data_IF_969903426969
#
_entry.id   IF_969903426969
#
_cell.length_a   1.000
_cell.length_b   1.000
_cell.length_c   1.000
_cell.angle_alpha   90.00
_cell.angle_beta   90.00
_cell.angle_gamma   90.00
#
_symmetry.space_group_name_H-M   'P 1'
#
loop_
_entity.id
_entity.type
_entity.pdbx_description
1 polymer ?
#
# COMPACT_ATOMS: atom_id res chain seq x y z
N UNK A 1 36.62 -20.52 25.85
CA UNK A 1 35.22 -20.77 25.36
C UNK A 1 34.00 -21.36 26.26
N UNK A 2 34.73 -21.49 27.27
CA UNK A 2 33.30 -21.99 28.41
C UNK A 2 32.55 -20.72 28.77
N UNK A 3 33.40 -19.54 28.68
CA UNK A 3 32.75 -18.16 28.97
C UNK A 3 31.37 -18.01 28.10
N UNK A 4 31.81 -18.24 26.85
CA UNK A 4 30.88 -17.82 25.29
C UNK A 4 29.87 -18.58 25.71
N UNK A 5 30.13 -20.00 25.55
CA UNK A 5 29.10 -20.95 25.56
C UNK A 5 28.16 -20.94 26.85
N UNK A 6 28.49 -20.30 28.00
CA UNK A 6 27.93 -20.01 28.91
C UNK A 6 27.07 -18.54 29.10
N UNK A 7 27.32 -17.56 28.38
CA UNK A 7 26.59 -16.45 27.99
C UNK A 7 25.26 -16.69 26.81
N UNK A 8 25.83 -17.42 26.04
CA UNK A 8 25.01 -17.92 24.71
C UNK A 8 23.73 -19.15 25.21
N UNK A 9 23.57 -19.62 26.67
CA UNK A 9 22.87 -21.01 27.16
C UNK A 9 22.12 -19.87 28.24
N UNK A 10 22.13 -18.97 28.60
CA UNK A 10 22.05 -17.51 29.50
C UNK A 10 20.91 -16.98 28.63
N UNK A 11 21.36 -16.69 27.62
CA UNK A 11 20.90 -15.94 26.46
C UNK A 11 19.79 -16.20 25.83
N UNK A 12 19.72 -17.75 25.30
CA UNK A 12 18.76 -18.35 25.20
C UNK A 12 17.72 -18.80 26.40
N UNK A 13 17.80 -19.18 27.88
CA UNK A 13 16.87 -19.25 28.49
C UNK A 13 16.08 -17.93 28.84
N UNK A 14 17.27 -16.92 28.65
CA UNK A 14 16.06 -15.61 28.76
C UNK A 14 15.67 -15.35 27.58
N UNK A 15 15.48 -15.53 26.30
CA UNK A 15 14.56 -15.44 25.29
C UNK A 15 13.31 -16.20 25.19
N UNK A 16 14.00 -17.93 25.71
CA UNK A 16 12.92 -18.80 25.75
C UNK A 16 11.70 -18.50 25.69
N UNK A 17 11.31 -17.53 26.62
CA UNK A 17 9.85 -17.26 27.51
C UNK A 17 8.84 -16.81 26.46
N UNK A 18 9.44 -16.03 25.58
CA UNK A 18 8.64 -15.04 24.64
C UNK A 18 8.96 -15.31 23.49
N UNK A 19 10.14 -16.17 22.96
CA UNK A 19 10.21 -16.20 21.06
C UNK A 19 10.59 -17.21 21.04
N UNK A 20 10.32 -17.84 19.75
CA UNK A 20 11.00 -18.95 19.12
C UNK A 20 12.50 -18.53 18.94
N UNK A 21 13.33 -19.27 19.07
CA UNK A 21 14.78 -19.29 18.51
C UNK A 21 15.31 -20.22 17.76
N UNK A 22 15.57 -19.75 16.92
CA UNK A 22 16.00 -20.60 15.57
C UNK A 22 17.52 -20.97 15.72
N UNK A 23 17.69 -22.02 16.05
CA UNK A 23 19.47 -23.05 15.83
C UNK A 23 19.57 -23.02 14.58
N UNK A 24 20.72 -22.80 14.13
CA UNK A 24 21.38 -23.20 12.91
C UNK A 24 22.35 -23.50 12.88
N UNK A 25 23.37 -24.58 12.48
CA UNK A 25 24.51 -25.07 12.49
C UNK A 25 25.12 -24.18 11.29
N UNK A 26 24.95 -23.04 10.91
CA UNK A 26 26.11 -22.23 10.26
C UNK A 26 26.32 -21.37 10.82
N UNK A 27 27.67 -20.76 10.76
CA UNK A 27 28.41 -20.03 11.82
C UNK A 27 28.20 -18.88 10.87
N UNK A 28 26.92 -18.22 11.08
CA UNK A 28 26.85 -16.34 10.84
C UNK A 28 27.56 -15.67 11.38
N UNK A 29 28.60 -15.09 10.82
CA UNK A 29 29.28 -14.34 11.51
C UNK A 29 28.68 -12.80 11.87
N UNK A 30 28.52 -12.81 13.36
CA UNK A 30 27.90 -11.48 13.75
C UNK A 30 26.65 -11.62 14.35
N UNK A 31 25.60 -12.77 14.52
CA UNK A 31 24.90 -12.84 16.03
C UNK A 31 24.50 -13.89 16.13
N UNK A 32 24.62 -14.27 17.74
CA UNK A 32 24.94 -15.53 18.03
C UNK A 32 23.55 -16.27 17.84
N UNK A 33 22.04 -15.67 18.30
CA UNK A 33 20.74 -16.20 18.46
C UNK A 33 20.22 -15.26 17.11
N UNK A 34 18.65 -16.19 16.64
CA UNK A 34 17.55 -15.51 15.82
C UNK A 34 16.91 -15.43 16.54
N UNK A 35 15.96 -14.50 16.42
CA UNK A 35 14.64 -14.86 17.64
C UNK A 35 13.42 -14.53 17.06
N UNK A 36 12.26 -15.22 16.71
CA UNK A 36 10.62 -14.76 16.28
C UNK A 36 9.96 -14.74 17.35
N UNK A 37 9.35 -13.27 16.61
CA UNK A 37 7.75 -13.74 18.01
C UNK A 37 6.91 -14.91 17.98
N UNK A 38 6.47 -15.14 18.85
CA UNK A 38 5.23 -16.17 19.22
C UNK A 38 3.78 -15.85 18.78
N UNK A 39 4.18 -15.77 17.47
CA UNK A 39 2.55 -15.10 16.62
C UNK A 39 1.51 -16.67 17.01
N UNK A 40 0.81 -16.08 18.14
CA UNK A 40 -0.03 -17.48 18.56
C UNK A 40 -1.19 -17.51 17.84
N UNK A 41 -1.69 -16.27 17.27
CA UNK A 41 -3.16 -15.84 16.30
C UNK A 41 -2.84 -15.49 14.83
N UNK A 42 -1.47 -15.75 14.61
CA UNK A 42 -1.50 -15.68 13.32
C UNK A 42 -1.04 -17.03 12.47
N UNK A 43 -1.75 -17.20 11.28
CA UNK A 43 -1.32 -18.43 10.35
C UNK A 43 0.06 -18.60 9.81
N UNK A 44 0.41 -19.46 9.62
CA UNK A 44 1.61 -19.99 8.43
C UNK A 44 1.51 -19.39 7.35
N UNK A 45 -0.10 -18.90 6.91
CA UNK A 45 -0.47 -18.71 5.32
C UNK A 45 -0.60 -16.51 5.24
N UNK A 46 -0.50 -16.29 6.25
CA UNK A 46 -0.40 -14.82 7.04
C UNK A 46 0.59 -14.64 5.88
N UNK A 47 -0.07 -12.42 5.24
CA UNK A 47 0.72 -12.37 4.01
C UNK A 47 2.23 -11.53 4.04
N UNK A 48 2.59 -11.55 5.55
CA UNK A 48 3.55 -10.55 6.33
C UNK A 48 3.95 -11.98 7.14
N UNK A 49 5.35 -12.65 6.29
CA UNK A 49 6.04 -13.17 7.43
C UNK A 49 6.68 -12.59 8.73
N UNK A 50 6.68 -13.24 10.03
CA UNK A 50 6.93 -12.89 10.91
C UNK A 50 8.87 -12.31 10.57
N UNK A 51 8.71 -10.62 11.20
CA UNK A 51 9.88 -10.11 11.60
C UNK A 51 10.81 -10.94 12.58
N UNK A 52 11.83 -11.08 11.92
CA UNK A 52 13.05 -11.55 12.88
C UNK A 52 14.23 -10.68 13.87
N UNK A 53 14.29 -11.19 14.89
CA UNK A 53 15.36 -10.47 15.32
C UNK A 53 16.57 -11.30 15.92
N UNK A 54 18.06 -10.26 15.69
CA UNK A 54 19.55 -11.16 15.97
C UNK A 54 19.87 -10.40 17.31
N UNK A 55 20.09 -11.77 18.12
CA UNK A 55 20.67 -11.19 19.30
C UNK A 55 22.24 -11.38 19.58
N UNK A 56 23.33 -10.74 18.99
CA UNK A 56 24.56 -11.01 19.44
C UNK A 56 24.79 -11.31 21.10
N UNK A 57 25.52 -12.40 21.68
CA UNK A 57 25.55 -12.35 23.04
C UNK A 57 27.23 -12.54 23.07
N UNK A 58 27.83 -11.39 24.35
CA UNK A 58 28.77 -11.59 24.54
C UNK A 58 29.18 -11.93 26.72
N UNK A 59 30.56 -11.95 26.67
CA UNK A 59 30.37 -12.16 28.16
C UNK A 59 31.65 -11.04 28.71
N UNK A 60 31.62 -10.54 29.83
CA UNK A 60 32.44 -9.81 30.26
C UNK A 60 33.00 -10.14 31.24
N UNK A 61 34.15 -11.01 31.25
CA UNK A 61 34.74 -12.00 32.71
C UNK A 61 35.65 -10.32 33.74
N UNK A 62 35.94 -9.51 32.81
CA UNK A 62 35.81 -8.07 34.00
C UNK A 62 35.68 -6.83 33.27
N UNK A 63 35.28 -5.80 34.53
CA UNK A 63 35.46 -4.79 33.43
C UNK A 63 36.54 -4.19 32.40
N UNK A 64 37.57 -4.16 33.29
CA UNK A 64 38.58 -4.46 31.40
C UNK A 64 38.55 -4.92 30.48
N UNK A 65 37.62 -5.68 30.84
CA UNK A 65 37.05 -6.29 28.92
C UNK A 65 36.67 -5.49 27.89
N UNK A 66 37.16 -5.57 26.36
CA UNK A 66 36.55 -4.52 26.17
C UNK A 66 36.12 -5.55 24.73
N UNK A 67 34.44 -5.38 24.46
CA UNK A 67 34.11 -6.17 23.33
C UNK A 67 33.86 -5.01 22.29
N UNK A 68 33.74 -5.75 21.01
CA UNK A 68 33.71 -4.81 19.40
C UNK A 68 32.87 -5.31 19.06
N UNK A 69 31.91 -4.56 18.52
CA UNK A 69 30.65 -4.80 17.33
C UNK A 69 30.73 -3.92 15.67
N UNK A 70 30.57 -4.78 14.77
CA UNK A 70 30.79 -4.30 13.73
C UNK A 70 29.73 -3.40 13.55
N UNK A 71 30.25 -1.93 12.73
CA UNK A 71 29.04 -1.28 12.59
C UNK A 71 27.89 -1.67 11.68
N UNK A 72 28.07 -2.50 10.56
CA UNK A 72 27.17 -3.28 9.83
C UNK A 72 25.98 -3.98 10.57
N UNK A 73 26.22 -4.20 11.79
CA UNK A 73 25.05 -4.93 12.62
C UNK A 73 24.24 -3.50 13.52
N UNK A 74 24.65 -2.60 13.53
CA UNK A 74 24.08 -1.52 14.36
C UNK A 74 23.66 -0.50 13.13
N UNK A 75 23.74 -0.14 12.13
CA UNK A 75 23.21 0.59 11.20
C UNK A 75 23.12 -0.41 9.75
N UNK A 76 22.63 -0.22 8.97
CA UNK A 76 22.02 -0.31 7.54
C UNK A 76 23.31 0.26 6.47
N UNK A 77 22.92 0.34 5.12
CA UNK A 77 23.82 0.73 4.08
C UNK A 77 23.64 2.01 4.09
N UNK A 78 22.11 2.41 4.12
CA UNK A 78 22.05 3.94 4.41
C UNK A 78 22.54 4.86 5.76
N UNK A 79 22.72 3.89 6.51
CA UNK A 79 23.23 4.33 7.55
C UNK A 79 21.98 4.75 9.11
N UNK A 80 21.18 4.26 8.23
CA UNK A 80 20.13 4.18 9.25
C UNK A 80 20.08 3.22 10.67
N UNK A 81 19.89 3.08 11.67
CA UNK A 81 20.05 2.28 12.84
C UNK A 81 18.93 1.31 12.59
N UNK A 82 19.46 0.13 12.88
CA UNK A 82 18.82 -1.89 13.06
C UNK A 82 18.09 -1.60 14.29
N UNK A 83 16.09 -1.36 13.85
CA UNK A 83 15.63 -1.98 15.05
C UNK A 83 15.52 -3.48 15.88
N UNK A 84 16.08 -4.25 15.01
CA UNK A 84 16.08 -5.70 14.99
C UNK A 84 17.00 -6.81 15.87
N UNK A 85 17.84 -5.49 15.48
CA UNK A 85 19.28 -5.84 16.30
C UNK A 85 18.97 -5.84 17.59
N UNK A 86 20.10 -6.50 18.51
CA UNK A 86 19.63 -6.27 19.93
C UNK A 86 21.22 -6.98 20.12
N UNK A 87 21.89 -6.32 21.87
CA UNK A 87 23.21 -6.95 22.00
C UNK A 87 22.48 -7.40 23.27
N UNK A 88 23.02 -8.46 24.21
CA UNK A 88 23.06 -9.32 25.54
C UNK A 88 24.68 -9.60 25.93
N UNK A 89 24.89 -8.72 27.15
CA UNK A 89 25.90 -8.88 27.52
C UNK A 89 25.89 -9.63 28.96
N UNK A 90 26.24 -10.88 29.45
CA UNK A 90 26.54 -11.76 30.70
C UNK A 90 27.87 -11.33 31.28
N UNK A 91 27.88 -11.57 32.23
CA UNK A 91 28.59 -11.53 33.39
C UNK A 91 28.29 -12.58 34.60
N UNK A 92 29.25 -12.78 35.63
CA UNK A 92 28.91 -13.51 37.17
C UNK A 92 29.12 -14.58 36.84
N UNK A 93 29.36 -15.72 37.64
CA UNK A 93 29.31 -16.93 37.84
C UNK A 93 27.69 -17.12 38.82
N UNK A 94 27.02 -18.19 38.49
CA UNK A 94 26.07 -18.67 39.80
C UNK A 94 25.08 -17.72 39.81
N UNK A 95 24.76 -17.01 41.23
CA UNK A 95 24.11 -16.60 41.75
C UNK A 95 24.25 -14.96 41.90
N UNK A 96 25.53 -14.79 41.62
CA UNK A 96 25.90 -13.24 40.82
C UNK A 96 25.88 -13.14 39.48
N UNK A 97 25.41 -14.03 38.69
CA UNK A 97 25.04 -13.38 37.01
C UNK A 97 24.30 -11.85 36.82
N UNK A 98 24.54 -11.38 36.03
CA UNK A 98 23.91 -9.88 36.03
C UNK A 98 24.00 -10.20 33.94
N UNK A 99 22.64 -9.83 33.58
CA UNK A 99 22.34 -9.69 32.00
C UNK A 99 22.28 -8.11 32.20
N UNK A 100 22.76 -7.64 30.60
CA UNK A 100 23.05 -5.77 30.37
C UNK A 100 22.05 -6.35 28.61
N UNK A 101 21.31 -5.62 28.84
CA UNK A 101 20.69 -5.29 27.02
C UNK A 101 20.80 -3.99 26.51
N UNK A 102 21.37 -4.44 25.77
CA UNK A 102 21.11 -2.75 24.34
C UNK A 102 20.63 -3.11 22.84
N UNK A 103 20.13 -1.84 23.06
CA UNK A 103 19.25 -1.97 21.29
C UNK A 103 20.93 -1.21 20.46
N UNK A 104 20.46 -1.13 19.00
CA UNK A 104 21.54 -0.44 17.91
C UNK A 104 21.27 0.80 18.39
N UNK A 105 20.23 2.15 18.70
CA UNK A 105 20.17 3.01 18.83
C UNK A 105 20.94 3.44 20.50
N UNK A 106 20.78 2.82 21.30
CA UNK A 106 21.75 2.54 22.64
C UNK A 106 23.11 2.72 22.54
N UNK A 107 23.87 1.79 21.45
CA UNK A 107 24.84 1.62 21.07
C UNK A 107 25.49 2.80 20.11
N UNK A 108 24.59 3.42 19.02
CA UNK A 108 25.35 3.93 18.53
C UNK A 108 25.13 5.67 19.08
N UNK A 109 24.32 5.64 20.23
CA UNK A 109 24.42 6.82 20.84
C UNK A 109 25.22 7.13 22.17
N UNK A 110 25.79 6.02 22.57
CA UNK A 110 26.46 5.86 23.85
C UNK A 110 28.28 5.71 23.52
N UNK A 111 28.52 5.06 22.25
CA UNK A 111 29.86 3.98 22.23
C UNK A 111 30.27 4.73 20.74
N UNK A 112 31.60 4.51 20.88
CA UNK A 112 32.48 5.85 19.95
C UNK A 112 32.83 4.34 18.71
N UNK A 113 32.93 4.82 17.63
CA UNK A 113 33.40 3.96 16.91
C UNK A 113 34.90 3.87 16.45
N UNK A 114 35.49 2.88 16.15
CA UNK A 114 37.13 2.71 16.30
C UNK A 114 37.27 1.64 14.99
N UNK A 115 38.30 1.96 14.23
CA UNK A 115 38.85 0.89 13.32
C UNK A 115 39.74 -0.14 13.98
N UNK A 116 39.37 -1.30 13.68
CA UNK A 116 40.01 -2.74 14.23
C UNK A 116 39.80 -3.82 12.99
N UNK A 117 41.09 -3.63 12.46
CA UNK A 117 41.62 -4.82 11.51
C UNK A 117 40.57 -4.20 10.53
N UNK A 118 40.62 -3.08 9.95
CA UNK A 118 40.58 -2.58 9.11
C UNK A 118 38.72 -2.70 8.98
N UNK A 119 37.95 -2.57 9.81
CA UNK A 119 36.45 -2.71 9.96
C UNK A 119 35.98 -1.69 10.78
N UNK A 120 35.19 -0.88 11.07
CA UNK A 120 34.83 0.35 11.78
C UNK A 120 34.14 -0.70 12.70
N UNK A 121 34.37 -0.51 14.07
CA UNK A 121 33.24 -1.23 15.14
C UNK A 121 33.12 -0.18 16.32
N UNK A 122 32.11 -0.54 16.70
CA UNK A 122 31.97 0.48 17.64
C UNK A 122 32.32 -0.47 18.87
N UNK A 123 33.08 0.12 19.99
CA UNK A 123 34.34 -0.52 20.68
C UNK A 123 32.82 -0.49 22.61
N UNK A 124 32.80 -0.89 22.93
CA UNK A 124 32.13 -1.35 24.05
C UNK A 124 33.06 -1.51 25.29
N UNK A 125 33.15 -0.75 26.47
CA UNK A 125 33.97 -1.01 27.80
C UNK A 125 33.13 -1.54 28.77
N UNK A 126 33.61 -2.78 29.33
CA UNK A 126 33.64 -3.18 30.10
C UNK A 126 33.18 -2.42 31.48
N UNK A 127 33.77 -1.67 31.77
CA UNK A 127 34.03 -0.56 32.62
C UNK A 127 32.75 0.40 32.57
N UNK A 128 32.09 0.68 31.26
CA UNK A 128 30.81 1.71 30.59
C UNK A 128 29.61 0.75 31.11
N UNK A 129 29.83 -0.56 31.05
CA UNK A 129 28.35 -1.46 30.83
C UNK A 129 28.47 -1.93 32.45
N UNK A 130 29.27 -2.33 33.26
CA UNK A 130 29.08 -3.36 34.56
C UNK A 130 29.16 -2.19 35.52
N UNK A 131 29.94 -1.13 35.44
CA UNK A 131 29.19 0.06 36.07
C UNK A 131 28.31 0.78 36.02
N UNK A 132 27.30 0.68 35.62
CA UNK A 132 26.11 1.31 35.19
C UNK A 132 24.66 0.38 35.06
N UNK A 133 23.92 1.08 36.03
CA UNK A 133 22.76 0.77 35.99
C UNK A 133 21.96 0.81 34.35
N UNK A 134 22.35 1.65 34.10
CA UNK A 134 21.57 2.01 32.80
C UNK A 134 21.31 1.22 32.08
N UNK A 135 22.26 0.12 31.88
CA UNK A 135 22.05 -0.79 30.69
C UNK A 135 21.56 -2.32 31.51
N UNK A 136 21.54 -2.29 32.87
CA UNK A 136 21.04 -3.96 33.93
C UNK A 136 19.84 -4.16 33.34
N UNK A 137 19.42 -5.28 33.01
CA UNK A 137 17.84 -6.10 33.21
C UNK A 137 17.37 -6.05 34.57
N UNK A 138 16.64 -5.51 34.99
CA UNK A 138 15.90 -5.04 35.98
C UNK A 138 15.26 -5.88 36.06
N UNK A 139 14.18 -5.81 34.71
CA UNK A 139 13.31 -6.79 34.88
C UNK A 139 12.89 -7.76 33.06
N UNK A 140 13.07 -9.15 33.51
CA UNK A 140 13.22 -9.95 32.12
C UNK A 140 11.59 -9.17 31.53
N UNK A 141 10.51 -9.23 32.15
CA UNK A 141 9.54 -9.06 30.96
C UNK A 141 9.57 -7.51 30.36
N UNK A 142 10.24 -6.48 30.83
CA UNK A 142 10.13 -5.08 30.65
C UNK A 142 11.20 -5.32 29.20
N UNK A 143 12.82 -6.27 29.35
CA UNK A 143 12.97 -5.95 28.36
C UNK A 143 12.52 -6.85 27.05
N UNK A 144 12.19 -8.14 27.68
CA UNK A 144 11.48 -9.07 26.15
C UNK A 144 10.41 -8.27 25.76
N UNK A 145 8.99 -7.51 26.53
CA UNK A 145 8.61 -6.37 25.71
C UNK A 145 8.97 -5.17 24.46
N UNK A 146 10.26 -5.19 25.46
CA UNK A 146 10.72 -4.09 24.63
C UNK A 146 11.57 -4.42 23.32
N UNK A 147 12.47 -5.74 23.38
CA UNK A 147 12.10 -6.68 21.99
C UNK A 147 10.88 -7.20 21.08
N UNK A 148 10.22 -7.50 21.41
CA UNK A 148 8.74 -7.78 20.99
C UNK A 148 8.38 -6.27 19.96
N UNK A 149 8.40 -4.74 21.31
CA UNK A 149 7.95 -3.89 20.78
C UNK A 149 9.31 -3.48 19.12
N UNK A 150 10.12 -3.34 20.07
CA UNK A 150 10.80 -2.79 18.27
C UNK A 150 10.56 -3.88 17.27
N UNK A 151 10.36 -5.28 17.70
CA UNK A 151 10.27 -6.08 16.21
C UNK A 151 9.12 -5.81 15.58
N UNK A 152 7.97 -5.42 16.16
CA UNK A 152 6.93 -4.62 15.79
C UNK A 152 7.13 -3.60 14.19
N UNK A 153 8.17 -2.42 15.33
CA UNK A 153 8.73 -1.63 14.12
C UNK A 153 9.64 -1.64 13.25
N UNK A 154 10.24 -2.74 13.62
CA UNK A 154 11.42 -2.92 12.50
C UNK A 154 10.37 -3.28 11.08
N UNK A 155 11.61 -2.11 10.28
CA UNK A 155 11.30 -2.29 8.90
C UNK A 155 11.37 -3.75 8.69
N UNK A 156 10.60 -3.97 7.58
CA UNK A 156 10.25 -5.02 7.09
C UNK A 156 11.60 -5.81 6.06
N UNK A 157 11.66 -4.77 4.88
CA UNK A 157 12.84 -4.74 4.14
C UNK A 157 14.05 -4.97 4.22
N UNK A 158 14.47 -4.11 5.49
CA UNK A 158 15.92 -3.69 6.19
C UNK A 158 15.77 -5.59 6.81
N UNK A 159 14.88 -5.73 7.75
CA UNK A 159 15.13 -6.89 8.13
C UNK A 159 15.36 -8.21 6.90
N UNK A 160 14.59 -8.34 6.15
CA UNK A 160 14.93 -9.67 5.37
C UNK A 160 16.25 -9.19 4.21
N UNK A 161 16.80 -7.99 4.09
CA UNK A 161 17.80 -7.34 3.20
C UNK A 161 19.16 -7.72 4.08
N UNK A 162 19.03 -7.85 5.98
CA UNK A 162 20.06 -7.87 6.85
C UNK A 162 19.97 -9.78 6.56
N UNK A 163 18.91 -10.28 6.59
CA UNK A 163 18.88 -11.85 6.32
C UNK A 163 19.59 -12.14 5.47
N UNK A 164 19.49 -11.79 4.06
CA UNK A 164 19.87 -12.38 2.68
C UNK A 164 20.94 -11.99 3.01
N UNK A 165 21.77 -10.77 3.36
CA UNK A 165 23.19 -10.58 3.46
C UNK A 165 23.79 -11.38 4.22
N UNK A 166 23.65 -12.48 5.41
CA UNK A 166 24.24 -12.80 6.48
C UNK A 166 23.84 -14.25 6.33
N UNK A 167 22.34 -15.00 6.20
CA UNK A 167 21.96 -16.40 6.09
C UNK A 167 23.19 -16.31 4.68
N UNK A 168 23.72 -17.60 4.12
CA UNK A 168 23.93 -17.64 2.77
C UNK A 168 22.31 -17.59 1.94
N UNK A 169 22.13 -16.90 1.04
CA UNK A 169 21.30 -17.13 -0.02
C UNK A 169 21.41 -18.71 0.30
N UNK A 170 20.04 -19.00 0.29
CA UNK A 170 19.84 -20.61 -0.90
C UNK A 170 20.71 -20.43 -1.28
N UNK A 171 21.74 -20.74 -1.62
CA UNK A 171 22.81 -21.05 -2.71
C UNK A 171 22.03 -22.14 -3.23
N UNK A 172 21.36 -22.23 -3.83
CA UNK A 172 20.23 -23.01 -4.47
C UNK A 172 21.47 -23.56 -5.48
N UNK A 173 22.25 -24.79 -4.64
CA UNK A 173 22.87 -25.71 -5.84
C UNK A 173 22.97 -25.41 -6.85
N UNK A 174 23.30 -24.60 -7.48
CA UNK A 174 22.88 -24.69 -8.95
C UNK A 174 23.69 -25.63 -10.10
N UNK A 175 24.84 -26.40 -9.06
CA UNK A 175 25.48 -27.30 -9.57
C UNK A 175 24.98 -28.78 -9.44
N UNK A 176 23.87 -29.07 -8.19
CA UNK A 176 23.31 -30.13 -7.35
C UNK A 176 22.50 -30.40 -8.95
N UNK A 177 22.43 -31.87 -9.06
CA UNK A 177 22.35 -32.54 -10.38
C UNK A 177 22.16 -33.75 -9.86
N UNK A 178 21.20 -34.86 -9.95
CA UNK A 178 21.03 -36.14 -9.71
C UNK A 178 22.23 -36.62 -10.29
N UNK A 179 23.03 -37.97 -9.36
CA UNK A 179 24.57 -38.52 -9.90
C UNK A 179 24.42 -38.84 -11.23
N UNK A 180 23.37 -39.44 -11.71
CA UNK A 180 23.29 -40.27 -13.37
C UNK A 180 23.54 -39.43 -14.15
N UNK A 181 23.03 -37.81 -14.29
CA UNK A 181 23.86 -36.73 -14.92
C UNK A 181 24.91 -36.27 -14.83
N UNK A 182 25.62 -36.78 -14.37
CA UNK A 182 27.11 -36.28 -14.16
C UNK A 182 28.00 -37.58 -14.84
N UNK A 183 27.53 -38.54 -15.14
CA UNK A 183 27.76 -39.80 -15.79
C UNK A 183 28.55 -39.51 -17.43
N UNK A 184 29.80 -39.69 -17.68
CA UNK A 184 30.03 -39.15 -19.12
C UNK A 184 29.54 -39.65 -20.14
N UNK A 185 28.71 -40.16 -20.34
CA UNK A 185 27.73 -41.04 -21.40
C UNK A 185 27.37 -39.54 -22.80
N UNK A 186 27.71 -40.05 -24.14
CA UNK A 186 27.55 -39.15 -25.22
C UNK A 186 25.59 -39.10 -25.15
N UNK A 187 25.64 -38.26 -25.70
CA UNK A 187 24.51 -37.53 -25.82
C UNK A 187 24.00 -36.72 -26.51
N UNK A 188 22.60 -36.49 -27.25
CA UNK A 188 22.48 -35.59 -28.39
C UNK A 188 22.65 -33.98 -28.04
N UNK A 189 23.00 -33.62 -26.59
CA UNK A 189 22.51 -32.35 -26.08
C UNK A 189 23.44 -31.30 -25.54
N UNK A 190 25.07 -32.32 -25.07
CA UNK A 190 26.30 -32.09 -24.66
C UNK A 190 26.23 -31.99 -23.27
N UNK A 191 26.90 -31.26 -22.48
CA UNK A 191 27.34 -31.34 -21.15
C UNK A 191 26.07 -31.24 -20.33
N UNK A 192 24.90 -31.83 -20.03
CA UNK A 192 23.58 -32.09 -18.98
C UNK A 192 23.83 -31.01 -17.78
N UNK A 193 25.13 -31.07 -16.90
CA UNK A 193 25.40 -30.36 -15.73
C UNK A 193 25.30 -29.48 -15.76
N UNK A 194 26.18 -28.58 -17.13
CA UNK A 194 26.78 -27.01 -16.91
C UNK A 194 25.43 -26.43 -17.67
N UNK A 195 24.65 -27.16 -18.13
CA UNK A 195 23.07 -26.79 -18.64
C UNK A 195 22.05 -26.40 -18.32
N UNK A 196 21.97 -27.42 -17.22
CA UNK A 196 21.21 -27.46 -15.88
C UNK A 196 21.60 -25.99 -14.98
N UNK A 197 22.62 -26.42 -14.73
CA UNK A 197 23.41 -25.06 -13.83
C UNK A 197 23.13 -24.04 -14.85
N UNK A 198 23.13 -23.57 -15.66
CA UNK A 198 22.74 -22.82 -16.81
C UNK A 198 21.06 -22.72 -16.20
N UNK A 199 20.41 -22.95 -16.63
CA UNK A 199 18.79 -23.06 -16.21
C UNK A 199 18.28 -22.48 -14.85
N UNK A 200 19.49 -23.25 -13.80
CA UNK A 200 18.86 -22.57 -12.47
C UNK A 200 19.49 -21.17 -12.04
N UNK A 201 20.53 -21.08 -12.55
CA UNK A 201 21.11 -19.62 -12.81
C UNK A 201 20.11 -18.51 -13.38
N UNK A 202 19.34 -19.24 -14.61
CA UNK A 202 18.24 -17.98 -14.90
C UNK A 202 17.26 -17.97 -14.40
N UNK A 203 16.79 -19.47 -13.37
CA UNK A 203 15.32 -19.24 -12.82
C UNK A 203 15.85 -18.35 -11.29
N UNK A 204 17.04 -18.50 -10.69
CA UNK A 204 17.65 -17.62 -9.85
C UNK A 204 17.31 -15.87 -10.09
N UNK A 205 17.85 -15.73 -11.31
CA UNK A 205 18.08 -14.09 -12.01
C UNK A 205 16.17 -13.53 -12.04
N UNK A 206 15.44 -14.61 -12.54
CA UNK A 206 14.32 -14.47 -12.46
C UNK A 206 13.38 -13.85 -11.41
N UNK A 207 13.84 -14.88 -10.46
CA UNK A 207 13.02 -14.79 -9.04
C UNK A 207 13.33 -12.55 -8.64
N UNK A 208 14.64 -12.76 -8.74
CA UNK A 208 14.69 -11.44 -8.50
C UNK A 208 13.95 -10.40 -9.10
N UNK A 209 14.24 -10.56 -10.50
CA UNK A 209 13.42 -9.51 -11.19
C UNK A 209 11.76 -9.61 -11.04
N UNK A 210 11.38 -10.90 -10.64
CA UNK A 210 9.84 -10.93 -10.08
C UNK A 210 9.70 -10.19 -8.61
N UNK A 211 11.13 -10.24 -7.84
CA UNK A 211 10.72 -9.73 -6.49
C UNK A 211 10.56 -8.10 -6.53
N UNK A 212 11.85 -7.76 -7.79
CA UNK A 212 11.54 -6.02 -7.96
C UNK A 212 10.41 -5.76 -8.95
N UNK A 213 9.75 -6.07 -9.30
CA UNK A 213 8.24 -6.06 -9.80
C UNK A 213 7.09 -5.98 -8.54
N UNK A 214 7.10 -7.00 -7.88
CA UNK A 214 6.37 -7.40 -6.91
C UNK A 214 6.61 -6.21 -5.84
N UNK A 215 7.75 -5.48 -5.52
CA UNK A 215 7.74 -4.31 -4.59
C UNK A 215 7.43 -2.95 -5.55
N UNK A 216 7.25 -2.71 -6.80
CA UNK A 216 6.94 -1.61 -7.79
C UNK A 216 5.27 -2.19 -7.25
N UNK A 217 4.69 -2.79 -7.82
CA UNK A 217 3.50 -3.18 -7.08
C UNK A 217 3.25 -2.59 -5.65
N UNK A 218 3.63 -3.39 -5.24
CA UNK A 218 3.40 -2.74 -3.72
C UNK A 218 3.59 -1.11 -3.65
N UNK A 219 4.20 -1.04 -4.04
CA UNK A 219 4.08 1.02 -3.62
C UNK A 219 2.89 1.51 -4.53
N UNK A 220 2.31 0.82 -5.64
CA UNK A 220 1.19 1.40 -6.23
C UNK A 220 -0.18 1.03 -4.95
N UNK A 221 0.16 -0.18 -4.99
CA UNK A 221 -1.02 -0.64 -3.74
C UNK A 221 -1.09 0.52 -2.13
N UNK A 222 -0.04 0.94 -1.78
CA UNK A 222 -0.02 1.74 -0.53
C UNK A 222 0.12 3.14 -0.70
N UNK A 223 -0.29 3.84 -2.16
CA UNK A 223 -0.34 4.86 -2.64
C UNK A 223 -1.80 5.44 -2.21
N UNK A 224 -2.04 6.63 -1.85
CA UNK A 224 -3.20 7.01 -1.58
C UNK A 224 -3.68 8.62 -2.70
N UNK A 225 -2.79 8.78 -3.24
CA UNK A 225 -3.30 9.98 -4.54
C UNK A 225 -2.81 9.10 -5.73
N UNK A 226 -3.93 9.00 -6.28
CA UNK A 226 -4.64 8.21 -7.69
C UNK A 226 -3.46 8.60 -8.71
N UNK A 227 -2.88 10.11 -8.73
CA UNK A 227 -1.80 10.40 -10.04
C UNK A 227 -0.93 10.15 -9.60
N UNK A 228 -0.47 9.89 -8.25
CA UNK A 228 1.00 9.58 -8.29
C UNK A 228 1.12 8.03 -8.37
N UNK A 229 0.13 7.38 -7.94
CA UNK A 229 -0.50 5.52 -8.30
C UNK A 229 -0.12 5.45 -9.92
N UNK A 230 -0.77 6.13 -11.14
CA UNK A 230 -0.94 6.23 -11.95
C UNK A 230 0.78 6.11 -12.90
N UNK A 231 1.42 7.02 -11.89
CA UNK A 231 2.45 7.89 -12.93
C UNK A 231 3.72 6.16 -12.17
N UNK A 232 3.55 6.00 -11.13
CA UNK A 232 4.23 4.38 -10.71
C UNK A 232 3.62 3.43 -11.94
N UNK A 233 2.57 3.50 -12.48
CA UNK A 233 2.05 2.77 -13.12
C UNK A 233 3.02 2.72 -14.36
N UNK A 234 2.74 3.92 -14.88
CA UNK A 234 3.88 3.74 -15.91
C UNK A 234 5.26 4.15 -16.08
N UNK A 235 5.88 3.93 -14.90
CA UNK A 235 7.32 3.63 -14.62
C UNK A 235 7.37 1.98 -15.04
N UNK A 236 6.56 1.61 -14.34
CA UNK A 236 6.77 -0.07 -14.23
C UNK A 236 6.57 -0.55 -15.37
N UNK A 237 5.67 -0.02 -16.20
CA UNK A 237 5.16 -0.03 -18.03
C UNK A 237 6.46 0.18 -18.42
N UNK A 238 7.23 1.20 -18.17
CA UNK A 238 8.62 1.78 -18.94
C UNK A 238 9.45 0.57 -18.86
N UNK A 239 9.96 0.14 -17.43
CA UNK A 239 11.42 -0.51 -17.19
C UNK A 239 10.95 -2.16 -17.86
N UNK A 240 9.55 -2.95 -17.87
CA UNK A 240 9.00 -4.07 -18.31
C UNK A 240 8.85 -3.82 -19.55
N UNK A 241 9.09 -2.54 -20.27
CA UNK A 241 8.62 -3.27 -21.62
C UNK A 241 7.83 -3.71 -22.19
N UNK A 242 7.62 -3.89 -23.54
CA UNK A 242 5.89 -4.53 -24.36
C UNK A 242 6.62 -5.69 -24.21
N UNK A 243 7.67 -6.48 -24.28
CA UNK A 243 8.40 -7.72 -24.68
C UNK A 243 8.84 -8.25 -23.77
N UNK A 244 8.95 -8.03 -22.44
CA UNK A 244 9.50 -9.06 -21.27
C UNK A 244 8.70 -10.05 -20.78
N UNK A 245 7.37 -10.08 -20.84
CA UNK A 245 6.76 -10.85 -20.21
C UNK A 245 5.53 -11.73 -20.75
N UNK A 246 5.62 -10.98 -22.33
CA UNK A 246 4.96 -11.64 -22.88
C UNK A 246 2.84 -11.51 -22.78
N UNK A 247 2.03 -12.03 -21.96
CA UNK A 247 1.23 -12.21 -22.54
C UNK A 247 0.71 -11.72 -20.69
N UNK A 248 1.52 -12.26 -20.24
CA UNK A 248 1.13 -11.65 -18.47
C UNK A 248 1.51 -9.96 -18.21
N UNK A 249 2.26 -9.82 -18.92
CA UNK A 249 2.96 -8.21 -19.24
C UNK A 249 1.79 -7.45 -19.40
N UNK A 250 1.25 -7.64 -20.76
CA UNK A 250 -0.18 -7.10 -21.56
C UNK A 250 -1.42 -7.17 -20.58
N UNK A 251 -1.83 -8.28 -19.98
CA UNK A 251 -2.59 -8.29 -18.88
C UNK A 251 -3.06 -7.62 -17.53
N UNK A 252 -1.71 -7.58 -17.33
CA UNK A 252 -1.10 -6.93 -15.66
C UNK A 252 -1.85 -5.12 -15.94
N UNK A 253 -1.01 -4.76 -17.35
CA UNK A 253 -1.01 -3.85 -17.42
C UNK A 253 -2.45 -2.88 -17.99
N UNK A 254 -3.22 -3.71 -19.00
CA UNK A 254 -4.61 -3.25 -19.31
C UNK A 254 -5.09 -3.60 -18.02
N UNK A 255 -5.08 -3.95 -16.93
CA UNK A 255 -6.67 -3.84 -15.84
C UNK A 255 -5.76 -2.97 -14.77
N UNK A 256 -4.60 -2.63 -14.79
CA UNK A 256 -3.83 -1.50 -13.78
C UNK A 256 -4.42 -0.24 -14.70
N UNK A 257 -3.89 0.20 -15.82
CA UNK A 257 -4.01 1.47 -16.34
C UNK A 257 -5.94 1.46 -17.26
N UNK A 258 -6.20 2.36 -16.38
CA UNK A 258 -7.44 3.33 -17.29
C UNK A 258 -7.39 4.65 -17.82
N UNK A 259 -7.15 4.76 -19.02
CA UNK A 259 -6.44 6.17 -19.51
C UNK A 259 -7.86 7.33 -19.00
N UNK A 260 -9.19 6.67 -19.22
CA UNK A 260 -10.34 7.56 -18.79
C UNK A 260 -10.37 8.40 -17.06
N UNK A 261 -10.03 7.17 -16.36
CA UNK A 261 -10.17 7.14 -15.21
C UNK A 261 -8.65 8.12 -14.91
N UNK A 262 -7.53 8.00 -15.15
CA UNK A 262 -6.54 8.69 -14.82
C UNK A 262 -6.97 10.76 -14.66
N UNK A 263 -7.45 10.55 -16.48
CA UNK A 263 -7.75 12.03 -16.72
C UNK A 263 -8.88 12.38 -15.82
N UNK A 264 -10.14 11.64 -15.32
CA UNK A 264 -11.13 11.63 -14.45
C UNK A 264 -10.07 12.20 -13.27
N UNK A 265 -9.28 11.76 -12.48
CA UNK A 265 -8.60 12.24 -11.39
C UNK A 265 -8.09 13.74 -11.38
N UNK A 266 -7.35 13.82 -12.70
CA UNK A 266 -7.01 14.89 -12.94
C UNK A 266 -7.84 16.21 -12.86
N UNK A 267 -8.64 16.36 -13.86
CA UNK A 267 -9.77 17.13 -14.23
C UNK A 267 -10.27 17.45 -12.84
N UNK A 268 -10.60 16.65 -11.98
CA UNK A 268 -11.11 16.11 -10.38
C UNK A 268 -10.22 17.47 -9.32
N UNK A 269 -8.83 17.06 -9.88
CA UNK A 269 -8.03 17.88 -8.81
C UNK A 269 -7.78 19.32 -9.07
N UNK A 270 -7.61 19.61 -10.49
CA UNK A 270 -7.56 21.27 -11.22
C UNK A 270 -9.32 21.58 -10.85
N UNK A 271 -10.49 20.71 -10.76
CA UNK A 271 -11.53 21.57 -10.23
C UNK A 271 -11.14 22.03 -8.60
N UNK A 272 -11.28 21.06 -8.04
CA UNK A 272 -10.74 21.22 -6.32
C UNK A 272 -10.05 22.94 -6.02
N UNK A 273 -8.76 22.22 -6.87
CA UNK A 273 -7.55 23.79 -6.85
C UNK A 273 -8.15 24.46 -7.18
N UNK A 274 -8.84 24.82 -8.44
CA UNK A 274 -9.29 26.27 -9.12
C UNK A 274 -10.46 26.69 -7.94
N UNK A 275 -11.51 25.85 -7.26
CA UNK A 275 -12.55 26.27 -6.59
C UNK A 275 -12.12 26.68 -5.36
N UNK A 276 -10.92 25.76 -4.42
CA UNK A 276 -10.33 25.87 -3.23
C UNK A 276 -9.78 27.42 -3.13
N UNK A 277 -8.79 27.65 -4.55
CA UNK A 277 -8.37 29.07 -4.53
C UNK A 277 -8.75 30.05 -4.55
N UNK A 278 -10.07 30.01 -5.07
CA UNK A 278 -11.38 31.39 -5.28
C UNK A 278 -12.21 31.29 -3.93
N UNK A 279 -11.85 30.36 -3.32
CA UNK A 279 -13.30 30.17 -2.02
C UNK A 279 -14.27 29.75 -2.35
N UNK A 280 -14.80 28.83 -3.25
CA UNK A 280 -15.59 28.64 -3.57
C UNK A 280 -16.30 27.15 -3.70
N UNK A 281 -15.31 26.52 -3.21
CA UNK A 281 -15.35 24.98 -3.00
C UNK A 281 -16.67 24.32 -1.97
N UNK A 282 -16.98 25.32 -1.49
CA UNK A 282 -18.27 24.93 -0.42
C UNK A 282 -19.45 25.63 -1.06
N UNK A 283 -19.50 26.09 -2.02
CA UNK A 283 -20.67 27.01 -2.54
C UNK A 283 -20.62 25.59 -3.59
N UNK A 284 -20.08 25.36 -4.43
CA UNK A 284 -20.09 24.26 -5.35
C UNK A 284 -20.28 23.06 -4.95
N UNK A 285 -20.08 22.58 -3.87
CA UNK A 285 -20.68 21.33 -3.21
C UNK A 285 -21.87 21.70 -2.77
N UNK A 286 -22.30 22.62 -1.90
CA UNK A 286 -23.82 23.00 -1.62
C UNK A 286 -24.55 23.19 -2.45
N UNK A 287 -24.70 23.73 -3.82
CA UNK A 287 -25.40 23.79 -5.49
C UNK A 287 -25.77 22.16 -6.05
N UNK A 288 -25.02 21.79 -5.29
CA UNK A 288 -25.14 20.11 -6.17
C UNK A 288 -26.61 19.50 -5.05
N UNK A 289 -26.40 19.92 -3.70
CA UNK A 289 -27.08 19.61 -2.74
C UNK A 289 -29.03 20.21 -3.05
N UNK A 290 -28.94 21.31 -3.22
CA UNK A 290 -29.90 22.71 -3.68
C UNK A 290 -30.76 22.12 -4.43
N UNK A 291 -29.78 21.69 -5.95
CA UNK A 291 -30.62 21.18 -6.67
C UNK A 291 -31.29 19.90 -7.10
N UNK A 292 -30.02 18.84 -6.18
CA UNK A 292 -30.92 17.49 -5.88
C UNK A 292 -32.05 17.43 -4.88
N UNK A 293 -31.84 18.50 -4.11
CA UNK A 293 -33.34 18.49 -3.13
C UNK A 293 -34.45 19.27 -3.76
N UNK A 294 -34.30 20.12 -4.61
CA UNK A 294 -34.58 21.11 -5.64
C UNK A 294 -35.97 19.85 -6.38
N UNK A 295 -34.98 19.06 -6.88
CA UNK A 295 -35.74 17.96 -8.51
C UNK A 295 -36.13 16.68 -7.58
N UNK A 296 -35.98 16.38 -6.32
CA UNK A 296 -36.71 15.43 -5.52
C UNK A 296 -37.71 16.04 -4.90
N UNK A 297 -37.91 17.38 -4.30
CA UNK A 297 -39.40 17.50 -3.96
C UNK A 297 -40.28 17.76 -5.17
N UNK A 298 -39.75 18.48 -6.49
CA UNK A 298 -40.72 18.41 -7.61
C UNK A 298 -41.06 17.12 -7.81
N UNK A 299 -40.35 16.05 -8.28
CA UNK A 299 -40.21 14.60 -8.69
C UNK A 299 -41.61 14.15 -7.66
N UNK A 300 -41.11 13.98 -6.68
CA UNK A 300 -42.30 13.18 -5.74
C UNK A 300 -43.57 13.65 -5.44
N UNK A 301 -43.98 14.78 -6.17
CA UNK A 301 -45.22 15.27 -6.60
C UNK A 301 -46.39 14.44 -7.47
N UNK A 302 -45.27 13.71 -8.28
CA UNK A 302 -45.70 13.28 -9.76
C UNK A 302 -45.08 11.65 -9.91
N UNK A 303 -45.33 10.77 -8.71
CA UNK A 303 -44.59 9.51 -9.05
C UNK A 303 -46.23 8.42 -8.86
N UNK A 304 -46.45 7.69 -9.54
CA UNK A 304 -45.19 7.36 -10.60
C UNK A 304 -44.77 7.85 -12.35
N UNK A 305 -43.95 8.64 -12.69
CA UNK A 305 -43.68 9.16 -13.64
C UNK A 305 -44.24 8.38 -14.92
N UNK A 306 -44.83 8.94 -15.56
CA UNK A 306 -44.92 8.06 -17.09
C UNK A 306 -43.67 8.00 -18.05
N UNK A 307 -43.55 6.92 -18.74
CA UNK A 307 -42.60 6.73 -19.18
C UNK A 307 -42.24 7.60 -20.57
N UNK A 308 -42.84 8.55 -20.97
CA UNK A 308 -43.19 9.33 -21.99
C UNK A 308 -43.04 10.83 -21.74
N UNK A 309 -42.79 10.79 -20.07
CA UNK A 309 -42.46 12.18 -19.86
C UNK A 309 -41.32 12.59 -19.98
N UNK A 310 -40.86 14.08 -20.08
CA UNK A 310 -39.58 15.12 -19.74
C UNK A 310 -40.03 15.61 -18.53
N UNK A 311 -38.39 15.49 -17.83
CA UNK A 311 -38.88 16.23 -16.57
C UNK A 311 -37.07 17.80 -16.89
N UNK A 312 -37.92 18.71 -17.45
CA UNK A 312 -36.79 19.61 -17.48
C UNK A 312 -36.86 20.61 -16.44
N UNK A 313 -35.68 21.26 -16.31
CA UNK A 313 -35.10 21.60 -14.85
C UNK A 313 -34.31 23.21 -15.78
N UNK A 314 -35.10 24.50 -15.45
CA UNK A 314 -33.87 25.69 -15.63
C UNK A 314 -33.74 26.02 -14.36
N UNK A 315 -32.05 26.00 -14.67
CA UNK A 315 -31.20 26.62 -13.73
C UNK A 315 -30.86 28.19 -14.03
N UNK A 316 -31.07 29.15 -12.77
CA UNK A 316 -30.66 30.32 -12.97
C UNK A 316 -29.53 30.13 -11.60
N UNK A 317 -28.41 30.95 -11.56
CA UNK A 317 -27.14 30.73 -10.58
C UNK A 317 -26.30 32.05 -10.66
N UNK A 318 -25.88 31.92 -9.46
CA UNK A 318 -24.46 33.40 -9.40
C UNK A 318 -23.45 32.89 -10.26
N UNK A 319 -22.72 33.31 -10.77
CA UNK A 319 -21.49 33.37 -10.88
C UNK A 319 -20.20 33.40 -10.22
N UNK A 320 -20.68 34.41 -8.88
CA UNK A 320 -19.81 34.97 -8.11
C UNK A 320 -19.05 33.64 -7.08
N UNK A 321 -20.89 33.30 -6.84
CA UNK A 321 -20.33 32.28 -5.48
C UNK A 321 -21.53 30.97 -6.06
N UNK A 322 -21.51 30.60 -7.08
CA UNK A 322 -22.74 29.34 -7.51
C UNK A 322 -23.96 29.63 -6.51
N UNK A 323 -24.64 30.56 -5.93
CA UNK A 323 -25.37 30.46 -4.92
C UNK A 323 -26.78 30.06 -6.34
N UNK A 324 -28.05 28.90 -6.31
CA UNK A 324 -29.01 28.97 -7.37
C UNK A 324 -30.03 29.96 -6.26
N UNK A 325 -29.90 30.61 -7.52
CA UNK A 325 -30.92 32.40 -7.71
C UNK A 325 -32.64 31.45 -7.87
N UNK A 326 -32.36 30.57 -8.09
CA UNK A 326 -34.09 29.85 -9.19
C UNK A 326 -33.67 28.85 -9.59
N UNK A 327 -34.50 27.80 -9.47
CA UNK A 327 -35.03 27.06 -10.48
C UNK A 327 -36.35 26.34 -10.95
N UNK A 328 -37.03 26.16 -12.07
CA UNK A 328 -38.22 26.16 -12.38
C UNK A 328 -38.27 24.24 -13.02
N UNK A 329 -38.97 23.67 -12.68
CA UNK A 329 -39.52 22.40 -12.77
C UNK A 329 -40.41 21.91 -13.98
N UNK A 330 -40.42 21.93 -14.92
CA UNK A 330 -41.73 20.99 -15.53
C UNK A 330 -41.89 19.62 -15.84
N UNK A 331 -43.01 18.97 -16.12
CA UNK A 331 -42.95 17.54 -16.44
C UNK A 331 -43.78 17.56 -18.26
N UNK A 332 -43.15 17.43 -19.22
CA UNK A 332 -44.01 17.94 -20.37
C UNK A 332 -44.05 16.44 -21.25
N UNK A 333 -44.80 16.20 -22.07
CA UNK A 333 -44.55 14.94 -23.05
C UNK A 333 -44.02 15.03 -24.24
N UNK A 334 -42.85 13.92 -23.84
CA UNK A 334 -41.65 13.68 -24.98
C UNK A 334 -41.71 14.24 -26.36
N UNK A 335 -43.10 13.81 -27.19
CA UNK A 335 -43.49 14.50 -28.24
C UNK A 335 -43.63 15.79 -28.13
N UNK A 336 -44.22 15.95 -27.36
CA UNK A 336 -44.39 17.88 -27.08
C UNK A 336 -43.06 18.41 -26.90
N UNK A 337 -42.47 18.36 -26.46
CA UNK A 337 -40.88 19.10 -26.06
C UNK A 337 -40.58 18.77 -27.15
N UNK A 338 -39.55 17.48 -27.64
CA UNK A 338 -39.17 17.64 -29.00
C UNK A 338 -40.00 17.44 -30.45
N UNK A 339 -41.05 18.26 -30.39
CA UNK A 339 -41.90 18.34 -31.51
C UNK A 339 -42.20 17.22 -32.61
N UNK A 340 -41.86 15.75 -32.15
CA UNK A 340 -42.13 15.15 -32.29
C UNK A 340 -43.51 13.68 -32.30
N UNK A 341 -43.14 12.95 -33.51
CA UNK A 341 -44.76 11.76 -33.43
C UNK A 341 -44.82 11.39 -32.61
N UNK A 342 -46.15 10.90 -32.12
CA UNK A 342 -46.54 10.13 -30.62
C UNK A 342 -46.47 8.66 -31.38
N UNK A 343 -45.69 8.04 -31.49
CA UNK A 343 -45.47 6.42 -32.42
C UNK A 343 -44.80 5.87 -30.96
N UNK A 344 -45.86 4.90 -30.45
CA UNK A 344 -45.54 3.51 -29.59
C UNK A 344 -44.60 2.88 -30.07
N UNK A 345 -43.53 2.35 -29.25
CA UNK A 345 -42.59 1.02 -29.88
C UNK A 345 -43.57 -0.14 -28.83
N UNK A 346 -43.19 -1.44 -29.23
CA UNK A 346 -43.62 -2.76 -28.95
C UNK A 346 -43.79 -2.91 -26.97
N UNK A 347 -43.36 -2.00 -26.70
CA UNK A 347 -43.45 -2.12 -25.34
C UNK A 347 -44.26 -1.14 -24.78
N UNK A 348 -44.95 -0.67 -25.54
CA UNK A 348 -46.22 0.96 -25.60
C UNK A 348 -46.04 2.04 -25.60
N UNK A 349 -44.48 1.86 -24.97
CA UNK A 349 -43.68 3.42 -24.35
C UNK A 349 -43.48 4.31 -25.95
N UNK A 350 -43.62 5.73 -25.84
CA UNK A 350 -43.23 6.49 -26.77
C UNK A 350 -41.57 5.85 -27.47
N UNK A 351 -41.64 5.89 -29.00
CA UNK A 351 -40.25 5.70 -29.81
C UNK A 351 -39.45 6.90 -29.77
N UNK A 352 -38.47 6.78 -29.18
CA UNK A 352 -37.68 8.10 -28.60
C UNK A 352 -36.34 7.59 -28.80
N UNK A 353 -35.59 7.84 -29.85
CA UNK A 353 -33.46 7.70 -29.84
C UNK A 353 -33.10 8.15 -28.79
N UNK A 354 -31.99 7.65 -28.24
CA UNK A 354 -31.30 7.28 -27.14
C UNK A 354 -30.56 9.09 -27.01
N UNK A 355 -30.26 9.84 -27.81
CA UNK A 355 -29.92 11.15 -28.39
C UNK A 355 -30.81 12.21 -27.55
N UNK A 356 -32.05 11.71 -27.51
CA UNK A 356 -32.88 12.78 -26.71
C UNK A 356 -33.35 12.47 -25.30
N UNK A 357 -32.63 11.37 -24.70
CA UNK A 357 -32.64 10.92 -23.78
C UNK A 357 -32.25 12.08 -22.45
N UNK A 358 -31.32 12.63 -22.70
CA UNK A 358 -30.83 13.41 -21.49
C UNK A 358 -30.27 14.64 -22.51
N UNK A 359 -29.66 15.89 -21.67
CA UNK A 359 -29.05 16.81 -22.70
C UNK A 359 -29.38 17.73 -21.23
N UNK A 360 -28.42 19.25 -21.94
CA UNK A 360 -28.25 21.05 -21.48
C UNK A 360 -28.58 21.78 -22.51
N UNK A 361 -29.05 22.31 -22.24
CA UNK A 361 -29.29 23.83 -23.47
C UNK A 361 -28.68 24.91 -22.44
N UNK A 362 -28.02 25.84 -23.20
CA UNK A 362 -27.72 27.26 -23.05
C UNK A 362 -28.72 28.08 -22.83
N UNK A 363 -29.10 28.70 -22.14
CA UNK A 363 -30.38 30.14 -22.42
C UNK A 363 -29.18 31.30 -22.18
N UNK A 364 -28.96 31.10 -21.50
CA UNK A 364 -27.83 32.68 -21.04
C UNK A 364 -26.65 32.97 -20.37
N UNK A 365 -25.59 33.71 -19.87
CA UNK A 365 -24.08 32.92 -19.60
C UNK A 365 -24.28 32.37 -18.13
N UNK A 366 -25.70 32.54 -16.90
CA UNK A 366 -25.41 32.32 -15.87
C UNK A 366 -27.37 31.39 -15.84
N UNK A 367 -27.69 30.90 -16.68
CA UNK A 367 -28.83 30.19 -17.46
C UNK A 367 -28.67 28.89 -17.93
N UNK A 368 -28.94 27.83 -18.12
CA UNK A 368 -29.22 26.67 -18.44
C UNK A 368 -30.28 25.68 -18.40
N UNK A 369 -30.68 24.99 -19.27
CA UNK A 369 -31.79 24.23 -19.23
C UNK A 369 -31.17 22.54 -19.09
N UNK A 370 -31.09 22.06 -18.18
CA UNK A 370 -31.54 20.42 -18.37
C UNK A 370 -32.78 19.87 -17.93
N UNK A 371 -32.41 18.95 -19.33
CA UNK A 371 -33.67 17.98 -19.40
C UNK A 371 -33.45 16.93 -19.64
N UNK A 372 -34.28 15.37 -19.35
CA UNK A 372 -34.03 14.14 -19.62
C UNK A 372 -35.36 13.17 -19.16
N UNK A 373 -35.56 12.00 -19.47
CA UNK A 373 -36.36 10.77 -19.60
C UNK A 373 -36.70 10.54 -18.23
N UNK A 374 -37.33 10.90 -17.36
CA UNK A 374 -37.78 11.02 -15.75
C UNK A 374 -38.39 9.69 -16.02
N UNK A 375 -39.55 9.20 -16.56
CA UNK A 375 -40.41 8.33 -16.66
C UNK A 375 -39.46 6.80 -17.19
N UNK A 376 -38.59 7.20 -17.63
CA UNK A 376 -37.54 6.05 -18.00
C UNK A 376 -36.47 5.00 -17.22
N UNK A 377 -36.59 5.55 -15.77
CA UNK A 377 -35.96 5.03 -14.80
C UNK A 377 -35.86 3.52 -14.41
N UNK A 378 -35.63 2.30 -14.60
CA UNK A 378 -36.10 1.25 -14.17
C UNK A 378 -36.33 1.61 -12.39
N UNK A 379 -37.30 1.41 -11.82
CA UNK A 379 -37.18 1.29 -10.58
C UNK A 379 -37.67 0.04 -10.32
N UNK A 380 -36.44 -0.42 -8.98
CA UNK A 380 -36.15 -1.73 -8.55
C UNK A 380 -37.09 -1.87 -7.58
N UNK A 381 -37.62 -2.82 -7.26
CA UNK A 381 -38.88 -3.60 -6.69
C UNK A 381 -38.52 -3.58 -4.83
N UNK A 382 -36.64 -3.22 -4.34
CA UNK A 382 -36.48 -2.89 -3.43
C UNK A 382 -36.64 -1.23 -2.62
N UNK A 383 -37.31 -0.55 -3.60
CA UNK A 383 -37.37 0.73 -3.81
C UNK A 383 -38.97 1.16 -3.72
N UNK A 384 -39.99 0.05 -4.30
CA UNK A 384 -41.45 0.48 -4.57
C UNK A 384 -41.81 1.38 -3.39
N UNK A 385 -41.28 1.12 -2.48
CA UNK A 385 -41.94 1.94 -0.93
C UNK A 385 -40.97 3.37 -0.51
N UNK A 386 -40.07 3.41 -1.03
CA UNK A 386 -39.25 4.85 -0.74
C UNK A 386 -38.58 5.18 -2.12
N UNK A 387 -39.51 5.44 -3.08
CA UNK A 387 -39.31 6.71 -4.73
C UNK A 387 -38.11 7.99 -4.04
N UNK A 388 -38.54 8.49 -3.15
CA UNK A 388 -37.13 9.84 -3.35
C UNK A 388 -36.02 9.44 -2.88
N UNK A 389 -35.76 8.21 -1.65
CA UNK A 389 -34.61 8.02 -1.64
C UNK A 389 -33.37 7.18 -3.04
N UNK A 390 -34.29 5.94 -4.35
CA UNK A 390 -34.13 5.75 -5.12
C UNK A 390 -33.84 6.67 -5.82
N UNK A 391 -34.32 8.17 -6.26
CA UNK A 391 -34.35 8.91 -7.45
C UNK A 391 -32.85 9.68 -6.55
N UNK A 392 -32.99 9.97 -5.35
CA UNK A 392 -31.54 10.42 -5.18
C UNK A 392 -30.36 9.96 -5.46
N UNK A 393 -29.90 8.23 -5.16
CA UNK A 393 -29.15 7.08 -5.75
C UNK A 393 -29.04 7.31 -6.86
N UNK A 394 -30.02 7.55 -7.84
CA UNK A 394 -29.97 7.11 -9.37
C UNK A 394 -29.73 8.34 -9.98
N UNK A 395 -30.19 9.69 -9.92
CA UNK A 395 -30.24 10.50 -10.37
C UNK A 395 -28.69 11.58 -10.17
N UNK A 396 -27.46 10.30 -9.79
CA UNK A 396 -26.48 11.52 -9.42
C UNK A 396 -25.81 11.76 -10.86
N UNK A 397 -26.46 11.33 -12.45
CA UNK A 397 -25.69 12.07 -13.34
C UNK A 397 -26.64 13.54 -13.24
N UNK A 398 -27.89 14.00 -13.38
CA UNK A 398 -27.74 14.84 -13.26
C UNK A 398 -27.78 16.16 -12.71
N UNK A 399 -27.41 15.88 -11.15
CA UNK A 399 -27.24 17.13 -10.76
C UNK A 399 -25.49 17.20 -10.81
N UNK A 400 -24.73 16.00 -11.05
CA UNK A 400 -23.29 16.40 -11.65
C UNK A 400 -22.87 16.80 -12.83
N UNK A 401 -24.10 16.36 -13.89
CA UNK A 401 -23.77 17.51 -15.16
C UNK A 401 -24.40 18.86 -14.99
N UNK A 402 -25.35 18.81 -14.44
CA UNK A 402 -25.64 20.32 -13.71
C UNK A 402 -24.48 21.27 -13.16
N UNK A 403 -24.00 20.81 -12.22
CA UNK A 403 -22.78 21.45 -11.30
C UNK A 403 -21.49 21.26 -12.66
N UNK A 404 -21.56 20.56 -13.19
CA UNK A 404 -20.47 20.46 -14.00
C UNK A 404 -20.67 21.55 -15.32
N UNK A 405 -21.81 22.21 -15.51
CA UNK A 405 -22.10 23.18 -16.17
C UNK A 405 -21.81 24.16 -15.65
N UNK A 406 -22.13 24.45 -14.46
CA UNK A 406 -21.69 25.46 -13.59
C UNK A 406 -20.69 25.99 -13.59
N UNK A 407 -20.04 24.82 -13.57
CA UNK A 407 -18.51 25.56 -13.34
C UNK A 407 -17.90 25.44 -14.86
N UNK A 408 -18.28 24.96 -16.12
CA UNK A 408 -17.87 25.12 -17.33
C UNK A 408 -18.39 27.01 -17.53
N UNK A 409 -19.70 27.42 -16.88
CA UNK A 409 -20.02 28.71 -17.62
C UNK A 409 -19.15 29.87 -16.77
N UNK A 410 -18.53 29.14 -16.01
CA UNK A 410 -17.79 30.40 -15.05
C UNK A 410 -15.90 30.48 -15.18
N UNK A 411 -15.50 28.98 -15.62
CA UNK A 411 -13.98 29.18 -15.96
C UNK A 411 -13.66 28.68 -17.23
N UNK A 412 -14.47 28.64 -18.35
CA UNK A 412 -14.73 28.24 -19.40
C UNK A 412 -15.19 28.68 -20.83
N UNK A 413 -14.82 30.32 -20.72
CA UNK A 413 -15.49 31.15 -21.44
C UNK A 413 -14.99 31.10 -22.82
#
# INVERSE_FOLDING_TARGET
MQNGSLGEARAKAFLMDRFWILERSVDIEGADLIIQRRLTNRNLLDTTPPKLGFVQVKFFESDKTTQYIPTVYITDSEGKLREDFFILFHTGFEENSKIYFLTSDVVNSDFEIVEVDGMKKYRIYGTKILNSEKYLVKSKSNTLNRIENNLVFADFKKNREFISWKLPNVVSDTSAILPYYKENLENHWGNIPDEFQRIKNYALKSMYELEEIYLKLKEIVDDFDPIEAFAKIEDLKSEIGSNYMGRWGTNMFDNLYDEDFYYTCMSHKEKIEALTNDGLLDDYINSKSAIADSLVSYLSNYFPINSSMIHTMQITFSLKDFSIENITHDLINASEYFNIPFVKNDSGSLKIDIQYYDGIKNISENKFEYYWLAGRIHIDDKYKDNLPDFYRSKIERVYRDCTEKMYELKYHD
#
